data_IF_011098669111
#
_entry.id   IF_011098669111
#
_cell.length_a   1.000
_cell.length_b   1.000
_cell.length_c   1.000
_cell.angle_alpha   90.00
_cell.angle_beta   90.00
_cell.angle_gamma   90.00
#
_symmetry.space_group_name_H-M   'P 1'
#
loop_
_entity.id
_entity.type
_entity.pdbx_description
1 polymer ?
#
# COMPACT_ATOMS: atom_id res chain seq x y z
N UNK A 1 64.53 -0.94 2.57
CA UNK A 1 63.52 0.32 2.28
C UNK A 1 62.73 -0.17 1.35
N UNK A 2 62.49 -1.38 0.26
CA UNK A 2 61.99 -1.90 -0.34
C UNK A 2 60.12 -2.54 0.16
N UNK A 3 60.54 -3.27 1.18
CA UNK A 3 59.61 -4.04 2.19
C UNK A 3 58.47 -2.50 2.04
N UNK A 4 59.01 -1.48 3.59
CA UNK A 4 58.15 -0.58 3.70
C UNK A 4 57.29 0.10 2.70
N UNK A 5 57.80 0.45 1.90
CA UNK A 5 57.37 1.27 0.54
C UNK A 5 56.18 0.04 -0.22
N UNK A 6 56.15 -1.16 0.07
CA UNK A 6 55.31 -2.44 -0.31
C UNK A 6 54.03 -2.20 0.59
N UNK A 7 54.46 -2.33 1.83
CA UNK A 7 53.43 -2.19 2.74
C UNK A 7 52.51 -0.74 2.84
N UNK A 8 53.37 0.23 2.78
CA UNK A 8 52.72 1.23 2.08
C UNK A 8 51.53 1.70 1.20
N UNK A 9 52.17 0.80 -0.07
CA UNK A 9 50.98 0.74 -0.91
C UNK A 9 50.47 0.12 -0.93
N UNK A 10 50.06 -1.32 -0.26
CA UNK A 10 49.02 -2.21 0.31
C UNK A 10 48.41 -1.66 0.78
N UNK A 11 48.76 -1.05 1.96
CA UNK A 11 47.58 -0.24 2.88
C UNK A 11 47.07 0.96 2.21
N UNK A 12 47.46 1.40 0.90
CA UNK A 12 47.16 2.61 0.51
C UNK A 12 46.42 1.99 -0.57
N UNK A 13 46.25 1.25 -0.77
CA UNK A 13 45.29 0.21 -2.13
C UNK A 13 44.23 -0.19 -1.52
N UNK A 14 44.81 -0.91 -0.40
CA UNK A 14 43.26 -1.24 0.65
C UNK A 14 42.31 0.05 1.30
N UNK A 15 42.86 1.49 1.47
CA UNK A 15 42.00 2.54 1.74
C UNK A 15 41.43 2.19 0.90
N UNK A 16 41.44 2.98 -0.40
CA UNK A 16 41.78 3.12 -1.58
C UNK A 16 40.16 2.37 -1.81
N UNK A 17 40.35 0.44 -2.04
CA UNK A 17 39.12 -0.36 -2.06
C UNK A 17 38.33 -0.39 -0.93
N UNK A 18 38.47 0.23 0.06
CA UNK A 18 37.58 0.11 1.17
C UNK A 18 36.93 1.84 0.63
N UNK A 19 37.26 2.64 0.53
CA UNK A 19 37.10 3.77 0.07
C UNK A 19 35.32 4.02 -1.04
N UNK A 20 36.23 3.22 -1.86
CA UNK A 20 35.12 2.71 -3.07
C UNK A 20 33.90 1.55 -2.68
N UNK A 21 34.33 0.95 -1.59
CA UNK A 21 33.06 0.06 -1.10
C UNK A 21 32.27 0.75 -0.52
N UNK A 22 32.50 2.08 0.13
CA UNK A 22 31.80 3.21 0.98
C UNK A 22 31.02 3.70 0.08
N UNK A 23 31.39 4.24 -1.20
CA UNK A 23 30.71 5.10 -2.51
C UNK A 23 29.88 4.40 -2.77
N UNK A 24 30.42 3.38 -3.01
CA UNK A 24 29.43 2.64 -4.05
C UNK A 24 27.90 2.10 -2.96
N UNK A 25 28.41 1.48 -1.94
CA UNK A 25 27.38 1.28 -0.64
C UNK A 25 26.07 2.81 -0.55
N UNK A 26 26.85 3.58 -0.41
CA UNK A 26 26.52 4.77 -0.64
C UNK A 26 25.53 5.24 -1.55
N UNK A 27 26.38 5.56 -2.84
CA UNK A 27 25.33 5.10 -3.88
C UNK A 27 24.05 4.48 -4.38
N UNK A 28 24.03 3.05 -3.74
CA UNK A 28 22.93 2.03 -3.91
C UNK A 28 22.12 2.51 -2.95
N UNK A 29 22.33 2.97 -1.68
CA UNK A 29 21.41 3.25 -0.80
C UNK A 29 20.48 4.85 -1.47
N UNK A 30 20.67 5.51 -2.54
CA UNK A 30 20.41 6.69 -2.99
C UNK A 30 18.90 6.28 -4.13
N UNK A 31 18.08 6.88 -3.86
CA UNK A 31 17.47 7.13 -5.08
C UNK A 31 17.76 7.96 -6.21
N UNK A 32 17.29 7.36 -7.31
CA UNK A 32 17.14 7.97 -8.70
C UNK A 32 16.69 9.51 -9.29
N UNK A 33 15.62 9.56 -8.55
CA UNK A 33 14.84 10.81 -8.29
C UNK A 33 14.68 11.12 -6.86
N UNK A 34 15.03 12.51 -6.90
CA UNK A 34 14.74 13.41 -5.68
C UNK A 34 13.72 14.49 -6.01
N UNK A 35 12.97 14.67 -4.84
CA UNK A 35 12.10 16.07 -4.99
C UNK A 35 12.47 17.03 -4.37
N UNK A 36 11.85 18.17 -4.50
CA UNK A 36 12.53 19.52 -4.11
C UNK A 36 11.54 20.33 -3.74
N UNK A 37 11.36 21.59 -2.87
CA UNK A 37 10.36 22.29 -2.95
C UNK A 37 11.35 23.86 -3.29
N UNK A 38 12.58 23.71 -3.32
CA UNK A 38 13.60 25.15 -3.42
C UNK A 38 14.16 24.62 -4.27
N UNK A 39 15.53 25.47 -4.44
CA UNK A 39 16.53 25.07 -5.35
C UNK A 39 17.48 23.72 -5.56
N UNK A 40 17.49 23.19 -6.39
CA UNK A 40 18.25 21.90 -6.49
C UNK A 40 19.54 21.59 -5.81
N UNK A 41 20.36 23.01 -6.06
CA UNK A 41 21.61 23.01 -5.31
C UNK A 41 21.74 23.08 -3.58
N UNK A 42 20.47 23.43 -3.19
CA UNK A 42 19.91 23.12 -2.26
C UNK A 42 18.92 22.14 -1.35
N UNK A 43 19.43 21.01 -2.26
CA UNK A 43 19.04 19.30 -2.00
C UNK A 43 20.11 18.85 -1.16
N UNK A 44 18.97 18.67 0.12
CA UNK A 44 20.10 17.56 1.45
C UNK A 44 19.24 16.23 1.41
N UNK A 45 19.85 15.93 1.67
CA UNK A 45 19.32 14.03 3.01
C UNK A 45 19.07 14.19 4.11
N UNK A 46 18.73 14.07 4.68
CA UNK A 46 18.57 14.39 6.49
C UNK A 46 18.94 13.35 7.11
N UNK A 47 19.04 12.27 6.70
CA UNK A 47 19.90 11.01 7.07
C UNK A 47 21.07 10.93 6.85
N UNK A 48 21.61 11.36 6.08
CA UNK A 48 22.72 11.65 5.34
C UNK A 48 23.77 13.21 5.46
N UNK A 49 24.08 13.62 6.32
CA UNK A 49 24.19 15.51 6.65
C UNK A 49 25.49 15.57 5.71
N UNK A 50 26.14 14.80 5.49
CA UNK A 50 27.59 14.98 4.61
C UNK A 50 27.51 14.60 3.54
N UNK A 51 26.31 14.28 2.96
CA UNK A 51 26.11 14.48 1.56
C UNK A 51 25.18 16.08 1.07
N UNK A 52 25.92 16.50 0.25
CA UNK A 52 24.98 17.70 -0.64
C UNK A 52 25.19 17.68 -1.99
N UNK A 53 24.31 18.42 -2.48
CA UNK A 53 24.62 18.96 -3.62
C UNK A 53 25.34 19.54 -4.46
N UNK A 54 26.38 18.95 -5.28
CA UNK A 54 27.10 19.92 -6.00
C UNK A 54 26.63 20.62 -7.19
N UNK A 55 26.74 22.01 -7.95
CA UNK A 55 26.53 22.26 -8.50
C UNK A 55 27.44 22.18 -10.00
N UNK A 56 27.18 21.52 -11.05
CA UNK A 56 28.21 21.45 -11.70
C UNK A 56 28.11 22.51 -12.86
N UNK A 57 29.73 22.85 -12.73
CA UNK A 57 29.88 24.24 -12.96
C UNK A 57 29.38 24.36 -14.57
N UNK A 58 28.99 24.77 -15.30
CA UNK A 58 28.62 25.05 -16.61
C UNK A 58 27.00 24.94 -17.08
N UNK A 59 26.72 24.39 -16.16
CA UNK A 59 24.94 24.37 -16.38
C UNK A 59 24.26 25.49 -16.75
N UNK A 60 23.57 26.22 -17.83
CA UNK A 60 22.48 27.37 -17.95
C UNK A 60 21.62 27.54 -16.64
N UNK A 61 21.58 28.53 -16.09
CA UNK A 61 20.70 28.21 -14.89
C UNK A 61 18.97 28.05 -16.16
N UNK A 62 18.81 27.03 -15.96
CA UNK A 62 17.43 26.89 -16.18
C UNK A 62 16.38 27.39 -14.85
N UNK A 63 15.33 28.52 -15.67
CA UNK A 63 14.90 29.52 -14.75
C UNK A 63 14.20 28.60 -13.76
N UNK A 64 15.19 28.29 -12.52
CA UNK A 64 14.32 26.69 -11.46
C UNK A 64 13.52 27.19 -10.87
N UNK A 65 12.35 27.98 -10.98
CA UNK A 65 11.32 28.65 -10.11
C UNK A 65 10.10 27.98 -11.05
N UNK A 66 10.10 27.21 -12.05
CA UNK A 66 9.13 26.67 -13.02
C UNK A 66 8.52 25.11 -12.35
N UNK A 67 7.24 25.19 -11.86
CA UNK A 67 6.80 24.12 -11.40
C UNK A 67 7.28 22.71 -12.34
N UNK A 68 7.69 21.75 -11.60
CA UNK A 68 8.14 20.38 -12.40
C UNK A 68 9.55 20.81 -13.41
N UNK A 69 10.11 21.70 -13.16
CA UNK A 69 11.55 21.40 -13.64
C UNK A 69 12.60 20.57 -12.94
N UNK A 70 12.97 20.11 -13.99
CA UNK A 70 13.93 18.96 -13.54
C UNK A 70 15.33 19.14 -13.71
N UNK A 71 16.40 18.73 -13.30
CA UNK A 71 17.71 18.69 -13.38
C UNK A 71 18.45 17.54 -12.85
N UNK A 72 19.79 17.49 -12.98
CA UNK A 72 21.02 16.05 -12.89
C UNK A 72 21.82 17.17 -11.96
N UNK A 73 21.70 16.54 -10.42
CA UNK A 73 22.63 17.05 -9.59
C UNK A 73 22.83 15.68 -8.97
N UNK A 74 24.85 16.18 -8.72
CA UNK A 74 25.79 14.99 -8.32
C UNK A 74 26.05 15.54 -6.98
N UNK A 75 25.14 14.25 -6.13
CA UNK A 75 25.29 14.45 -4.77
C UNK A 75 27.11 14.02 -4.23
N UNK A 76 27.66 15.08 -3.48
CA UNK A 76 29.12 14.24 -2.99
C UNK A 76 29.36 14.66 -1.80
N UNK A 77 30.15 13.88 -1.46
CA UNK A 77 29.94 13.24 0.23
C UNK A 77 31.45 14.65 0.50
N UNK A 78 31.05 15.04 1.56
CA UNK A 78 31.63 16.85 2.02
C UNK A 78 31.86 17.86 1.07
N UNK A 79 30.92 17.56 -0.10
CA UNK A 79 30.93 18.22 -1.44
C UNK A 79 32.24 18.26 -2.30
N UNK A 80 32.75 17.37 -2.17
CA UNK A 80 34.50 16.93 -2.20
C UNK A 80 33.99 15.80 -3.44
N UNK A 81 33.71 14.90 -3.10
CA UNK A 81 33.96 12.92 -3.38
C UNK A 81 32.62 13.16 -4.42
N UNK A 82 32.59 12.83 -5.32
CA UNK A 82 30.87 12.94 -6.38
C UNK A 82 31.12 10.64 -5.70
N UNK A 83 29.36 11.37 -5.25
CA UNK A 83 29.24 9.64 -4.70
C UNK A 83 27.82 8.97 -5.70
N UNK A 84 27.01 9.92 -6.22
CA UNK A 84 25.61 9.71 -7.16
C UNK A 84 25.13 10.91 -7.74
N UNK A 85 24.96 10.98 -9.01
CA UNK A 85 24.39 12.15 -9.79
C UNK A 85 22.47 11.17 -10.00
N UNK A 86 21.66 12.11 -9.01
CA UNK A 86 20.54 12.11 -9.26
C UNK A 86 19.29 13.33 -10.10
N UNK A 87 18.41 12.56 -10.41
CA UNK A 87 17.54 13.80 -10.70
C UNK A 87 16.72 14.76 -10.33
N UNK A 88 17.21 15.59 -9.94
CA UNK A 88 16.33 16.34 -8.50
C UNK A 88 14.92 17.36 -9.60
N UNK A 89 14.02 17.10 -9.11
CA UNK A 89 12.43 17.56 -9.33
C UNK A 89 11.72 18.69 -8.67
N UNK A 90 12.03 19.75 -9.41
CA UNK A 90 11.11 20.88 -8.39
C UNK A 90 9.79 20.67 -8.50
N UNK A 91 8.92 20.97 -7.32
CA UNK A 91 7.78 20.68 -6.87
C UNK A 91 7.25 21.16 -5.92
N UNK A 92 6.31 22.00 -6.30
CA UNK A 92 5.44 22.48 -5.31
C UNK A 92 5.13 21.89 -3.45
N UNK A 93 5.25 22.36 -2.21
CA UNK A 93 5.05 20.98 -1.55
C UNK A 93 3.83 21.28 -1.44
N UNK A 94 3.60 20.01 -1.56
CA UNK A 94 1.96 19.42 -0.80
C UNK A 94 1.44 19.74 0.44
N UNK A 95 0.17 20.13 0.78
CA UNK A 95 -0.72 20.49 1.78
C UNK A 95 -1.84 19.18 2.37
N UNK A 96 -1.98 19.00 3.18
CA UNK A 96 -2.96 18.31 2.91
C UNK A 96 -3.75 18.22 4.86
N UNK A 97 -4.73 17.47 4.88
CA UNK A 97 -5.42 17.56 5.98
C UNK A 97 -5.33 16.07 6.53
N UNK A 98 -4.12 16.09 7.74
CA UNK A 98 -4.59 14.65 8.35
C UNK A 98 -5.57 13.77 9.19
N UNK A 99 -5.52 13.32 8.62
CA UNK A 99 -6.92 12.35 9.74
C UNK A 99 -6.21 11.53 10.36
N UNK A 100 -5.76 9.87 10.05
CA UNK A 100 -5.56 9.13 11.50
C UNK A 100 -7.05 8.47 12.23
N UNK A 101 -7.93 9.20 11.00
CA UNK A 101 -9.49 8.38 11.63
C UNK A 101 -10.02 7.29 10.69
N UNK A 102 -10.90 6.73 11.50
CA UNK A 102 -11.32 5.40 11.22
C UNK A 102 -12.32 5.33 10.16
N UNK A 103 -12.40 4.40 8.95
CA UNK A 103 -12.85 4.48 8.08
C UNK A 103 -13.59 2.72 7.84
N UNK A 104 -14.84 2.41 7.60
CA UNK A 104 -15.28 1.70 6.52
C UNK A 104 -15.51 1.89 5.53
N UNK A 105 -14.88 0.62 4.91
CA UNK A 105 -14.57 0.74 3.43
C UNK A 105 -15.51 -0.79 2.65
N UNK A 106 -16.19 -0.31 1.69
CA UNK A 106 -17.19 -1.14 1.10
C UNK A 106 -16.78 -1.34 -0.50
N UNK A 107 -16.21 -2.34 -1.02
CA UNK A 107 -16.19 -2.71 -2.22
C UNK A 107 -16.42 -3.92 -3.11
N UNK A 108 -17.23 -3.41 -4.51
CA UNK A 108 -17.81 -4.43 -5.13
C UNK A 108 -16.81 -4.84 -6.29
N UNK A 109 -16.88 -5.81 -6.54
CA UNK A 109 -15.46 -6.53 -7.58
C UNK A 109 -16.00 -6.77 -8.49
N UNK A 110 -15.44 -6.62 -9.31
CA UNK A 110 -15.55 -6.91 -11.25
C UNK A 110 -16.01 -7.93 -11.63
N UNK A 111 -16.56 -9.08 -10.85
CA UNK A 111 -16.60 -10.41 -11.14
C UNK A 111 -17.28 -11.35 -9.89
N UNK A 112 -17.35 -12.54 -9.97
CA UNK A 112 -17.17 -12.98 -8.86
C UNK A 112 -15.87 -14.16 -8.37
N UNK A 113 -15.26 -13.74 -7.53
CA UNK A 113 -14.15 -14.29 -7.24
C UNK A 113 -13.89 -15.68 -6.30
N UNK A 114 -13.29 -16.50 -7.14
CA UNK A 114 -13.70 -17.74 -6.11
C UNK A 114 -12.59 -18.16 -5.13
N UNK A 115 -13.27 -18.30 -3.83
CA UNK A 115 -12.85 -18.57 -2.79
C UNK A 115 -12.63 -20.04 -2.34
N UNK A 116 -13.32 -20.35 -2.57
CA UNK A 116 -13.39 -21.91 -2.10
C UNK A 116 -14.29 -22.89 -3.03
N UNK A 117 -13.53 -24.21 -2.42
CA UNK A 117 -14.62 -25.43 -3.84
C UNK A 117 -15.40 -25.94 -2.66
N UNK A 118 -16.66 -26.72 -2.95
CA UNK A 118 -17.30 -27.61 -1.95
C UNK A 118 -17.72 -28.33 -3.29
N UNK A 119 -16.80 -29.58 -2.68
CA UNK A 119 -16.89 -31.30 -3.15
C UNK A 119 -18.11 -31.67 -2.89
N UNK A 120 -18.99 -32.45 -3.73
CA UNK A 120 -20.25 -33.00 -3.38
C UNK A 120 -19.77 -34.87 -3.56
N UNK A 121 -19.87 -35.39 -2.44
CA UNK A 121 -19.62 -36.51 -2.13
C UNK A 121 -20.73 -37.32 -2.43
N UNK A 122 -20.26 -38.79 -3.89
CA UNK A 122 -21.28 -39.70 -4.54
C UNK A 122 -20.52 -40.81 -3.70
N UNK A 123 -21.57 -41.93 -4.04
CA UNK A 123 -21.32 -42.98 -3.93
C UNK A 123 -19.72 -43.61 -4.96
N UNK A 124 -19.46 -42.91 -6.14
CA UNK A 124 -18.41 -43.10 -7.16
C UNK A 124 -16.85 -42.18 -6.41
N UNK A 125 -17.36 -41.45 -5.45
CA UNK A 125 -16.15 -40.48 -4.73
C UNK A 125 -16.64 -38.60 -4.83
N UNK A 126 -15.62 -38.30 -4.57
CA UNK A 126 -16.17 -36.59 -4.67
C UNK A 126 -15.98 -35.84 -5.97
N UNK A 127 -17.26 -35.46 -6.35
CA UNK A 127 -17.16 -34.39 -8.09
C UNK A 127 -17.19 -33.34 -6.85
N UNK A 128 -16.40 -32.27 -8.18
CA UNK A 128 -16.38 -30.85 -8.51
C UNK A 128 -16.32 -30.25 -9.54
N UNK A 129 -17.73 -29.81 -10.15
CA UNK A 129 -17.89 -29.09 -11.97
C UNK A 129 -16.54 -28.21 -11.49
N UNK A 130 -16.84 -27.57 -11.05
CA UNK A 130 -15.35 -26.59 -11.17
C UNK A 130 -13.58 -26.67 -11.09
N UNK A 131 -13.81 -27.42 -10.31
CA UNK A 131 -12.57 -28.37 -10.68
C UNK A 131 -12.03 -29.16 -11.76
N UNK A 132 -13.32 -29.93 -12.51
CA UNK A 132 -12.96 -30.25 -13.08
C UNK A 132 -12.87 -29.66 -14.89
N UNK A 133 -13.62 -28.48 -14.54
CA UNK A 133 -13.38 -27.34 -15.59
C UNK A 133 -12.28 -26.57 -15.57
N UNK A 134 -11.64 -27.29 -14.16
CA UNK A 134 -10.27 -26.31 -14.27
C UNK A 134 -10.22 -24.79 -14.23
N UNK A 135 -10.99 -24.54 -12.98
CA UNK A 135 -10.94 -23.55 -12.26
C UNK A 135 -9.86 -23.62 -10.95
N UNK A 136 -9.90 -22.43 -10.41
CA UNK A 136 -8.65 -22.33 -9.08
C UNK A 136 -9.57 -21.17 -7.87
N UNK A 137 -8.92 -21.41 -6.89
CA UNK A 137 -8.82 -20.37 -5.67
C UNK A 137 -7.96 -19.12 -6.57
N UNK A 138 -8.84 -18.04 -6.14
CA UNK A 138 -8.06 -16.23 -6.85
C UNK A 138 -8.59 -16.54 -8.48
N UNK A 139 -8.96 -17.48 -9.04
CA UNK A 139 -9.90 -16.81 -10.71
C UNK A 139 -10.94 -15.99 -10.18
N UNK A 140 -11.08 -15.13 -10.68
CA UNK A 140 -12.50 -14.01 -11.19
C UNK A 140 -13.39 -14.34 -11.98
N UNK A 141 -14.24 -14.63 -11.78
CA UNK A 141 -15.38 -15.21 -13.07
C UNK A 141 -16.19 -13.83 -13.61
N UNK A 142 -15.60 -13.29 -14.64
CA UNK A 142 -16.59 -12.08 -15.66
C UNK A 142 -17.53 -12.21 -16.24
N UNK A 143 -17.69 -13.54 -16.86
CA UNK A 143 -18.76 -13.76 -18.08
C UNK A 143 -19.34 -15.17 -17.59
N UNK A 144 -20.60 -15.48 -18.11
CA UNK A 144 -20.93 -16.50 -18.36
C UNK A 144 -22.15 -16.62 -19.40
N UNK A 145 -21.62 -18.01 -20.28
CA UNK A 145 -22.24 -17.66 -21.89
C UNK A 145 -22.42 -16.83 -22.06
N UNK A 146 -21.60 -15.47 -22.38
CA UNK A 146 -21.09 -14.25 -22.97
C UNK A 146 -21.89 -13.09 -22.37
N UNK A 147 -22.66 -13.46 -21.11
CA UNK A 147 -23.05 -12.91 -19.96
C UNK A 147 -22.56 -11.84 -19.57
N UNK A 148 -22.02 -10.99 -18.66
CA UNK A 148 -21.30 -10.44 -17.69
C UNK A 148 -21.98 -11.02 -16.07
N UNK A 149 -21.11 -11.06 -15.70
CA UNK A 149 -21.05 -11.71 -14.33
C UNK A 149 -20.55 -10.53 -12.88
N UNK A 150 -21.14 -10.23 -12.50
CA UNK A 150 -20.55 -8.85 -12.02
C UNK A 150 -21.01 -9.22 -9.73
N UNK A 151 -21.98 -10.05 -10.20
CA UNK A 151 -22.57 -10.51 -8.46
C UNK A 151 -22.41 -11.97 -8.31
N UNK A 152 -22.66 -12.53 -7.34
CA UNK A 152 -22.44 -13.97 -6.89
C UNK A 152 -24.11 -14.55 -7.18
N UNK A 153 -25.12 -13.46 -7.49
CA UNK A 153 -26.57 -13.60 -7.58
C UNK A 153 -26.65 -13.77 -9.25
N UNK A 154 -26.09 -13.10 -10.36
CA UNK A 154 -25.70 -13.40 -11.11
C UNK A 154 -24.97 -14.73 -12.01
N UNK A 155 -24.04 -15.09 -11.75
CA UNK A 155 -23.32 -16.49 -11.49
C UNK A 155 -24.36 -17.37 -11.48
N UNK A 156 -25.09 -17.51 -9.95
CA UNK A 156 -26.05 -18.34 -9.52
C UNK A 156 -27.30 -18.45 -10.31
N UNK A 157 -27.20 -17.79 -11.21
CA UNK A 157 -28.59 -17.26 -12.30
C UNK A 157 -28.15 -17.69 -13.72
N UNK A 158 -27.20 -17.61 -13.78
CA UNK A 158 -26.81 -18.34 -14.77
C UNK A 158 -26.04 -19.79 -14.81
N UNK A 159 -25.65 -20.09 -14.04
CA UNK A 159 -25.75 -21.68 -13.55
C UNK A 159 -27.08 -22.74 -13.22
N UNK A 160 -28.09 -21.84 -12.64
CA UNK A 160 -29.35 -22.43 -12.73
C UNK A 160 -29.77 -22.03 -14.37
N UNK A 161 -29.91 -21.45 -15.00
CA UNK A 161 -30.29 -21.46 -16.39
C UNK A 161 -29.86 -22.36 -17.73
N UNK A 162 -28.26 -22.51 -17.11
CA UNK A 162 -27.61 -23.77 -18.00
C UNK A 162 -28.77 -25.01 -18.02
N UNK A 163 -29.14 -25.42 -16.59
CA UNK A 163 -30.04 -26.57 -16.45
C UNK A 163 -29.33 -27.68 -16.53
N UNK A 164 -28.05 -28.02 -16.05
CA UNK A 164 -27.13 -29.19 -15.95
C UNK A 164 -26.18 -29.16 -17.71
N UNK A 165 -26.74 -28.00 -18.59
CA UNK A 165 -26.12 -28.15 -20.11
C UNK A 165 -24.61 -27.75 -19.37
N UNK A 166 -23.64 -27.44 -20.44
CA UNK A 166 -22.12 -26.66 -20.39
C UNK A 166 -22.37 -25.11 -20.71
N UNK A 167 -21.49 -24.69 -19.64
CA UNK A 167 -21.89 -22.93 -19.70
C UNK A 167 -20.12 -22.73 -20.09
N UNK A 168 -20.16 -21.92 -20.80
CA UNK A 168 -18.72 -21.05 -21.10
C UNK A 168 -18.71 -20.49 -19.94
N UNK A 169 -17.31 -20.32 -19.25
CA UNK A 169 -17.25 -19.10 -18.29
C UNK A 169 -15.75 -18.77 -18.46
N UNK A 170 -16.02 -17.13 -18.68
CA UNK A 170 -14.61 -16.67 -18.99
C UNK A 170 -14.08 -16.13 -17.22
N UNK A 171 -12.95 -15.86 -17.37
CA UNK A 171 -12.34 -15.90 -15.93
C UNK A 171 -11.06 -15.32 -16.10
N UNK A 172 -10.77 -14.54 -15.15
CA UNK A 172 -9.29 -13.58 -14.99
C UNK A 172 -8.39 -14.85 -13.88
N UNK A 173 -7.28 -14.92 -14.25
CA UNK A 173 -6.32 -15.76 -13.64
C UNK A 173 -4.99 -14.75 -13.26
N UNK A 174 -4.65 -13.78 -12.19
CA UNK A 174 -3.56 -13.01 -12.55
C UNK A 174 -3.86 -12.10 -13.73
N UNK A 175 -3.01 -11.84 -14.82
CA UNK A 175 -3.53 -10.83 -16.14
C UNK A 175 -3.55 -11.41 -16.70
N UNK A 176 -3.88 -12.79 -16.86
CA UNK A 176 -4.63 -13.72 -18.39
C UNK A 176 -5.79 -13.67 -18.09
N UNK A 177 -6.33 -13.59 -19.37
CA UNK A 177 -8.10 -14.11 -19.64
C UNK A 177 -8.05 -15.31 -19.86
N UNK A 178 -9.01 -16.42 -19.80
CA UNK A 178 -9.09 -17.69 -20.05
C UNK A 178 -10.35 -18.30 -19.62
N UNK A 179 -10.61 -19.05 -20.35
CA UNK A 179 -11.93 -19.50 -20.59
C UNK A 179 -11.99 -21.30 -20.13
N UNK A 180 -13.16 -21.37 -19.74
CA UNK A 180 -13.75 -22.83 -18.87
C UNK A 180 -14.75 -23.43 -19.57
N UNK A 181 -15.29 -24.68 -19.64
CA UNK A 181 -16.36 -25.60 -19.75
C UNK A 181 -16.36 -25.80 -18.89
N UNK A 182 -17.57 -25.50 -17.78
CA UNK A 182 -18.06 -25.89 -16.65
C UNK A 182 -19.88 -26.24 -16.97
N UNK A 183 -19.96 -27.62 -15.99
CA UNK A 183 -21.35 -28.52 -16.50
C UNK A 183 -21.83 -28.55 -15.14
N UNK A 184 -22.74 -28.16 -14.57
CA UNK A 184 -22.71 -27.68 -13.32
C UNK A 184 -23.69 -29.15 -13.08
N UNK A 185 -23.92 -29.59 -11.47
CA UNK A 185 -24.42 -31.16 -11.36
C UNK A 185 -25.63 -30.23 -10.46
N UNK A 186 -26.58 -31.13 -10.68
CA UNK A 186 -28.13 -31.01 -9.84
C UNK A 186 -28.05 -31.22 -8.12
N UNK A 187 -28.18 -30.65 -7.34
CA UNK A 187 -27.84 -30.93 -5.90
C UNK A 187 -29.26 -31.99 -5.46
N UNK A 188 -28.98 -32.32 -3.90
CA UNK A 188 -30.62 -32.95 -3.47
C UNK A 188 -31.87 -32.47 -3.72
N UNK A 189 -31.68 -31.47 -3.71
CA UNK A 189 -32.72 -29.98 -3.47
C UNK A 189 -33.05 -29.79 -5.10
N UNK A 190 -32.88 -30.06 -5.86
CA UNK A 190 -32.69 -30.28 -7.35
C UNK A 190 -32.37 -28.76 -7.46
N UNK A 191 -31.61 -28.00 -7.07
CA UNK A 191 -30.95 -27.12 -7.63
C UNK A 191 -29.22 -27.41 -8.59
N UNK A 192 -29.09 -26.42 -9.78
CA UNK A 192 -27.47 -26.87 -10.46
C UNK A 192 -26.69 -25.96 -9.07
N UNK A 193 -25.64 -26.85 -9.74
CA UNK A 193 -24.28 -26.56 -8.45
C UNK A 193 -22.84 -26.36 -9.46
N UNK A 194 -22.16 -25.61 -9.23
CA UNK A 194 -20.98 -25.70 -9.92
C UNK A 194 -19.53 -26.46 -8.86
N UNK A 195 -19.95 -26.04 -7.25
CA UNK A 195 -19.01 -26.52 -6.37
C UNK A 195 -17.96 -25.74 -6.18
N UNK A 196 -18.36 -24.29 -6.33
CA UNK A 196 -17.16 -23.15 -5.51
C UNK A 196 -18.09 -22.10 -4.79
N UNK A 197 -17.59 -21.76 -3.78
CA UNK A 197 -17.62 -20.19 -3.19
C UNK A 197 -17.35 -19.75 -3.78
N UNK A 198 -18.36 -17.66 -4.27
CA UNK A 198 -17.39 -16.64 -4.73
C UNK A 198 -17.85 -15.56 -4.07
N UNK A 199 -16.91 -15.09 -3.87
CA UNK A 199 -16.83 -13.33 -3.51
C UNK A 199 -17.17 -12.54 -4.21
N UNK A 200 -17.69 -11.09 -4.51
CA UNK A 200 -18.02 -10.48 -4.86
C UNK A 200 -17.74 -8.56 -4.48
N UNK A 201 -17.81 -9.06 -3.25
CA UNK A 201 -17.40 -7.70 -2.21
C UNK A 201 -16.64 -8.02 -1.39
N UNK A 202 -16.03 -7.02 -0.73
CA UNK A 202 -15.52 -6.87 0.64
C UNK A 202 -15.49 -5.94 1.37
N UNK A 203 -16.12 -5.98 2.87
CA UNK A 203 -16.07 -4.86 4.05
C UNK A 203 -14.57 -5.39 4.56
N UNK A 204 -14.12 -4.01 5.25
CA UNK A 204 -13.48 -3.95 6.62
C UNK A 204 -13.36 -2.33 6.83
N UNK A 205 -12.59 -2.51 8.04
CA UNK A 205 -12.32 -1.39 8.98
C UNK A 205 -10.48 -1.11 8.48
N UNK A 206 -10.34 0.40 8.04
CA UNK A 206 -9.41 1.15 7.72
C UNK A 206 -9.11 2.14 9.00
N UNK A 207 -7.87 2.62 8.12
CA UNK A 207 -7.73 4.26 8.72
C UNK A 207 -7.40 5.60 7.52
N UNK A 208 -8.17 6.21 7.69
CA UNK A 208 -8.32 7.55 6.44
C UNK A 208 -6.82 8.43 7.03
N UNK A 209 -6.04 8.06 5.74
CA UNK A 209 -4.61 8.52 6.15
C UNK A 209 -4.32 10.08 6.12
N UNK A 210 -5.39 10.74 4.98
CA UNK A 210 -4.91 12.38 4.32
C UNK A 210 -6.41 12.73 3.36
N UNK A 211 -6.64 13.76 3.81
CA UNK A 211 -7.69 14.64 2.73
C UNK A 211 -6.97 15.66 1.69
N UNK A 212 -6.50 15.45 0.76
CA UNK A 212 -6.09 16.56 -0.16
C UNK A 212 -7.86 17.44 -0.65
N UNK A 213 -7.58 18.72 -0.13
CA UNK A 213 -8.67 19.68 0.38
C UNK A 213 -8.57 20.64 -1.34
N UNK A 214 -7.44 20.36 -2.07
CA UNK A 214 -7.20 21.01 -3.37
C UNK A 214 -8.44 20.24 -4.36
N UNK A 215 -8.16 19.10 -4.36
CA UNK A 215 -8.57 18.41 -5.37
C UNK A 215 -10.05 17.46 -5.04
N UNK A 216 -10.20 17.76 -3.23
CA UNK A 216 -11.83 16.85 -2.61
C UNK A 216 -11.52 15.41 -2.76
N UNK A 217 -10.03 14.74 -2.91
CA UNK A 217 -9.58 13.68 -2.62
C UNK A 217 -9.14 13.06 -1.33
N UNK A 218 -9.13 11.76 -1.06
CA UNK A 218 -8.93 11.24 0.15
C UNK A 218 -7.90 9.90 -0.35
N UNK A 219 -6.75 9.63 0.41
CA UNK A 219 -6.14 8.24 1.02
C UNK A 219 -6.14 7.55 2.07
N UNK A 220 -6.52 6.44 2.05
CA UNK A 220 -6.56 5.42 2.99
C UNK A 220 -5.62 3.81 2.96
N UNK A 221 -5.17 3.16 4.40
CA UNK A 221 -5.05 1.76 4.37
C UNK A 221 -3.48 1.44 4.19
N UNK A 222 -2.97 2.37 2.76
CA UNK A 222 -1.52 2.61 2.05
C UNK A 222 -1.37 1.07 2.16
N UNK A 223 -2.36 0.44 1.66
CA UNK A 223 -2.15 -0.93 0.77
C UNK A 223 -3.51 -1.23 0.46
N UNK A 224 -3.42 -2.64 -0.64
CA UNK A 224 -4.73 -2.81 -1.49
C UNK A 224 -5.21 -3.42 -0.63
N UNK A 225 -6.70 -3.41 -0.77
CA UNK A 225 -7.84 -4.59 -0.49
C UNK A 225 -7.80 -6.06 -0.94
N UNK A 226 -7.17 -6.96 -0.01
CA UNK A 226 -7.17 -8.06 -1.13
C UNK A 226 -8.45 -9.23 -0.05
N UNK A 227 -8.39 -10.12 -0.73
CA UNK A 227 -9.65 -11.33 -0.20
C UNK A 227 -8.56 -12.28 1.06
N UNK A 228 -9.46 -11.97 1.80
CA UNK A 228 -8.67 -12.86 3.09
C UNK A 228 -8.16 -14.56 3.21
N UNK A 229 -9.03 -15.31 1.71
CA UNK A 229 -8.92 -16.37 1.84
C UNK A 229 -7.56 -16.68 1.05
N UNK A 230 -8.08 -16.15 0.14
CA UNK A 230 -6.81 -16.18 -1.62
C UNK A 230 -5.57 -15.88 -1.50
N UNK A 231 -6.05 -14.18 -0.31
CA UNK A 231 -4.70 -13.15 -0.52
C UNK A 231 -4.86 -12.70 -2.63
N UNK A 232 -5.76 -12.75 -3.02
CA UNK A 232 -5.96 -12.24 -3.96
C UNK A 232 -6.94 -10.75 -4.33
N UNK A 233 -5.53 -9.51 -4.65
CA UNK A 233 -6.42 -7.93 -4.93
C UNK A 233 -7.65 -8.59 -4.94
N UNK A 234 -8.56 -7.27 -4.77
CA UNK A 234 -10.10 -7.28 -5.18
C UNK A 234 -10.13 -6.18 -5.89
N UNK A 235 -10.56 -6.86 -7.28
CA UNK A 235 -10.75 -5.64 -8.35
C UNK A 235 -11.85 -5.03 -8.45
N UNK A 236 -11.91 -3.32 -8.54
CA UNK A 236 -12.51 -2.66 -8.10
C UNK A 236 -13.70 -2.42 -9.18
N UNK A 237 -14.63 -2.62 -9.12
CA UNK A 237 -16.07 -1.94 -9.80
C UNK A 237 -16.54 -0.63 -9.44
N UNK A 238 -16.60 -1.20 -8.22
CA UNK A 238 -17.39 0.53 -7.18
C UNK A 238 -16.95 0.32 -6.05
N UNK A 239 -16.66 0.94 -5.34
CA UNK A 239 -16.87 1.19 -3.70
C UNK A 239 -17.03 2.50 -2.81
N UNK A 240 -17.29 2.44 -1.70
CA UNK A 240 -17.53 3.72 -0.86
C UNK A 240 -16.70 3.56 0.21
N UNK A 241 -16.88 4.85 1.09
CA UNK A 241 -16.49 4.97 2.35
C UNK A 241 -17.39 5.42 3.20
N UNK A 242 -17.36 4.85 4.55
CA UNK A 242 -18.06 5.21 5.21
C UNK A 242 -17.43 5.71 7.05
N UNK A 243 -18.09 6.74 7.42
CA UNK A 243 -17.19 6.55 9.01
C UNK A 243 -18.05 5.65 9.80
N UNK A 244 -16.70 5.42 10.62
CA UNK A 244 -17.02 4.10 11.64
C UNK A 244 -17.05 4.91 12.99
N UNK A 245 -16.96 4.08 13.93
CA UNK A 245 -16.97 4.21 15.60
C UNK A 245 -16.40 3.46 16.04
N UNK A 246 -15.08 3.58 16.29
CA UNK A 246 -14.18 1.83 17.12
C UNK A 246 -14.86 2.19 18.46
N UNK A 247 -15.50 0.69 18.45
CA UNK A 247 -16.23 0.46 19.90
C UNK A 247 -15.46 -0.93 20.70
N UNK A 248 -14.23 -1.16 20.05
CA UNK A 248 -13.70 -2.27 21.22
C UNK A 248 -12.04 -2.41 20.33
N UNK A 249 -11.52 -3.14 20.60
CA UNK A 249 -10.07 -3.64 20.43
C UNK A 249 -9.97 -5.31 20.62
N UNK A 250 -9.49 -6.55 20.08
CA UNK A 250 -8.66 -7.40 20.05
C UNK A 250 -7.38 -7.00 20.40
N UNK A 251 -6.86 -7.30 21.38
CA UNK A 251 -5.35 -6.97 21.68
C UNK A 251 -4.39 -8.12 20.95
N UNK A 252 -3.43 -7.46 20.49
CA UNK A 252 -2.51 -8.28 20.00
C UNK A 252 -1.85 -8.55 20.83
N UNK A 253 -1.24 -9.99 20.15
CA UNK A 253 0.34 -10.72 20.94
C UNK A 253 0.76 -11.19 19.86
N UNK A 254 2.15 -11.61 20.05
CA UNK A 254 3.28 -12.44 19.52
C UNK A 254 2.38 -13.25 18.93
N UNK A 255 2.07 -13.33 17.56
CA UNK A 255 1.70 -14.78 16.48
C UNK A 255 0.47 -14.46 16.38
N UNK A 256 -0.03 -13.49 16.86
CA UNK A 256 -1.78 -13.12 17.17
C UNK A 256 -2.46 -12.42 16.98
N UNK A 257 -2.08 -11.34 15.16
CA UNK A 257 -2.42 -9.97 15.59
C UNK A 257 -3.94 -9.45 15.93
N UNK A 258 -4.09 -8.35 16.87
CA UNK A 258 -5.22 -7.69 17.18
C UNK A 258 -5.99 -7.45 16.26
N UNK A 259 -7.41 -6.87 16.39
CA UNK A 259 -8.13 -6.08 15.56
C UNK A 259 -8.72 -4.67 16.16
N UNK A 260 -8.99 -3.99 15.61
CA UNK A 260 -10.19 -2.89 15.99
C UNK A 260 -11.63 -3.40 15.52
N UNK A 261 -12.34 -3.58 16.33
CA UNK A 261 -13.83 -3.31 15.98
C UNK A 261 -14.54 -2.14 16.08
N UNK A 262 -15.96 -2.14 14.95
CA UNK A 262 -16.23 -0.79 14.96
C UNK A 262 -17.76 -0.71 14.12
N UNK A 263 -18.54 0.25 14.30
CA UNK A 263 -20.17 0.48 13.92
C UNK A 263 -19.52 1.13 12.46
N UNK A 264 -20.67 0.99 11.04
CA UNK A 264 -20.24 1.42 9.88
C UNK A 264 -21.40 2.37 10.45
N UNK A 265 -21.04 3.73 9.83
CA UNK A 265 -22.38 4.59 10.16
C UNK A 265 -23.20 4.76 8.50
N UNK A 266 -24.41 4.69 8.51
CA UNK A 266 -25.14 4.00 7.18
C UNK A 266 -24.88 5.05 5.54
N UNK A 267 -24.41 6.27 5.97
CA UNK A 267 -23.93 7.34 5.33
C UNK A 267 -22.36 7.19 4.37
N UNK A 268 -22.35 6.76 3.30
CA UNK A 268 -21.24 7.11 2.72
C UNK A 268 -20.76 8.64 2.74
N UNK A 269 -19.43 9.22 2.58
CA UNK A 269 -18.80 10.24 3.09
C UNK A 269 -17.23 10.15 1.58
N UNK A 270 -17.65 9.12 0.88
CA UNK A 270 -16.39 9.50 -0.38
C UNK A 270 -16.98 7.99 -1.36
N UNK A 271 -16.38 7.84 -2.34
CA UNK A 271 -16.30 7.09 -3.55
C UNK A 271 -15.03 6.49 -3.62
N UNK A 272 -14.94 4.84 -3.56
CA UNK A 272 -13.81 4.74 -4.06
C UNK A 272 -12.93 4.79 -5.52
N UNK A 273 -12.29 5.19 -5.66
CA UNK A 273 -11.96 5.51 -7.17
C UNK A 273 -10.35 4.50 -7.80
N UNK A 274 -10.03 4.14 -6.82
CA UNK A 274 -8.68 2.83 -7.11
C UNK A 274 -8.41 2.24 -5.51
N UNK A 275 -8.13 1.28 -6.11
CA UNK A 275 -7.84 0.55 -5.08
C UNK A 275 -6.02 -0.70 -5.59
N UNK A 276 -5.24 -0.38 -5.04
CA UNK A 276 -4.07 -0.58 -5.42
C UNK A 276 -2.88 -1.04 -4.53
N UNK A 277 -1.99 -1.38 -5.02
CA UNK A 277 -0.35 -1.62 -3.71
C UNK A 277 -0.36 -0.28 -2.85
N UNK A 278 -0.64 0.67 -3.14
CA UNK A 278 0.11 1.65 -2.25
C UNK A 278 -1.19 2.27 -1.55
N UNK A 279 -2.82 1.70 -2.15
CA UNK A 279 -3.36 1.92 -0.74
C UNK A 279 -4.76 2.12 -1.48
N UNK A 280 -6.43 2.91 -0.33
CA UNK A 280 -7.44 2.92 -1.35
C UNK A 280 -7.67 4.76 -1.10
N UNK A 281 -8.12 5.09 -2.66
CA UNK A 281 -7.63 6.17 -2.84
C UNK A 281 -9.23 6.87 -3.52
N UNK A 282 -10.27 8.18 -3.45
CA UNK A 282 -11.53 8.23 -3.94
C UNK A 282 -11.24 9.19 -4.01
N UNK A 283 -12.63 10.00 -4.17
CA UNK A 283 -13.31 11.25 -3.93
C UNK A 283 -14.08 11.36 -2.77
N UNK A 284 -13.88 12.21 -1.83
CA UNK A 284 -13.98 12.63 -0.36
C UNK A 284 -15.47 13.87 -0.24
N UNK A 285 -16.49 13.16 0.31
CA UNK A 285 -17.19 14.51 0.35
C UNK A 285 -17.78 14.41 1.77
N UNK A 286 -17.14 14.22 2.26
CA UNK A 286 -17.38 14.47 3.82
C UNK A 286 -17.08 16.26 4.80
N UNK A 287 -17.58 16.06 5.89
CA UNK A 287 -16.97 16.93 6.37
C UNK A 287 -15.54 17.61 6.20
N UNK A 288 -15.06 18.53 6.27
CA UNK A 288 -13.30 18.94 6.49
C UNK A 288 -12.88 18.57 7.68
N UNK A 289 -11.65 17.31 8.00
CA UNK A 289 -11.91 16.99 9.24
C UNK A 289 -10.03 16.83 9.21
N UNK A 290 -9.42 16.59 10.96
CA UNK A 290 -7.92 16.95 10.92
C UNK A 290 -7.02 18.16 10.27
N UNK A 291 -6.21 18.34 10.98
CA UNK A 291 -5.62 19.90 11.18
C UNK A 291 -4.58 19.33 9.39
N UNK A 292 -4.27 20.59 8.66
CA UNK A 292 -3.37 21.19 7.69
C UNK A 292 -2.28 20.63 7.91
N UNK A 293 -1.21 19.57 7.10
CA UNK A 293 0.33 19.59 7.43
C UNK A 293 0.93 19.37 6.11
N UNK A 294 2.19 19.67 5.75
CA UNK A 294 2.67 19.78 4.56
C UNK A 294 3.18 18.01 4.75
N UNK A 295 3.56 17.98 3.29
CA UNK A 295 4.02 16.45 3.40
C UNK A 295 5.78 16.61 3.28
N UNK A 296 6.37 15.18 4.01
CA UNK A 296 7.49 15.38 3.50
C UNK A 296 7.76 14.81 2.40
N UNK A 297 9.22 15.43 1.67
CA UNK A 297 10.06 14.47 0.80
C UNK A 297 10.95 13.37 1.82
N UNK A 298 10.89 12.26 0.81
CA UNK A 298 11.35 11.17 1.08
C UNK A 298 12.54 11.23 1.82
N UNK A 299 13.62 12.22 1.31
CA UNK A 299 15.12 12.17 2.01
C UNK A 299 15.08 13.13 3.27
N UNK A 300 13.98 13.83 3.41
CA UNK A 300 13.76 14.48 5.12
C UNK A 300 13.58 13.62 5.92
N UNK A 301 12.86 12.40 5.53
CA UNK A 301 12.47 11.27 6.90
C UNK A 301 13.60 11.01 7.41
N UNK A 302 13.90 11.15 8.51
CA UNK A 302 15.08 10.29 9.52
C UNK A 302 14.93 9.71 10.47
N UNK A 303 15.70 8.58 11.07
CA UNK A 303 15.29 7.77 12.06
C UNK A 303 15.12 8.41 13.70
N UNK A 304 14.30 8.22 14.29
CA UNK A 304 14.29 9.06 15.21
C UNK A 304 12.83 9.08 15.95
N UNK A 305 12.53 10.00 17.38
CA UNK A 305 11.38 10.26 17.12
C UNK A 305 10.23 10.83 16.15
N UNK A 306 8.80 10.45 16.04
CA UNK A 306 7.96 10.58 15.51
C UNK A 306 6.73 10.33 16.12
N UNK A 307 5.50 10.66 15.08
CA UNK A 307 3.94 10.80 15.82
C UNK A 307 3.08 9.46 15.07
N UNK A 308 2.38 8.64 15.23
CA UNK A 308 1.64 8.09 14.98
C UNK A 308 -0.11 8.58 15.17
N UNK A 309 -0.59 9.03 14.04
CA UNK A 309 -1.86 9.43 14.53
C UNK A 309 -2.92 8.17 14.07
N UNK A 310 -3.49 7.76 15.03
CA UNK A 310 -4.50 6.97 15.08
C UNK A 310 -5.73 6.79 16.15
N UNK A 311 -6.90 6.34 15.30
CA UNK A 311 -8.41 5.70 16.65
C UNK A 311 -8.09 4.68 16.91
N UNK A 312 -8.30 4.50 18.21
CA UNK A 312 -8.58 2.91 18.51
C UNK A 312 -9.79 2.90 19.62
N UNK A 313 -10.18 3.71 20.14
CA UNK A 313 -11.73 4.19 20.74
C UNK A 313 -12.60 5.56 20.09
N UNK A 314 -13.60 4.88 19.94
CA UNK A 314 -14.42 6.27 19.56
C UNK A 314 -14.27 6.67 17.94
N UNK A 315 -14.32 7.82 17.55
CA UNK A 315 -14.09 8.50 16.29
C UNK A 315 -12.56 9.49 16.33
N UNK A 316 -12.31 9.89 16.86
CA UNK A 316 -11.12 10.76 17.50
C UNK A 316 -10.04 10.60 17.23
N UNK A 317 -9.42 10.40 16.32
CA UNK A 317 -7.77 10.55 16.03
C UNK A 317 -6.52 11.16 17.41
N UNK A 318 -5.54 10.31 18.01
CA UNK A 318 -4.74 10.56 18.84
C UNK A 318 -3.47 10.36 18.03
N UNK A 319 -2.46 11.19 18.68
CA UNK A 319 -1.41 10.94 18.44
C UNK A 319 -0.92 10.29 19.66
N UNK A 320 0.06 9.36 19.02
CA UNK A 320 0.92 7.88 19.51
C UNK A 320 2.29 8.03 19.33
N UNK A 321 3.17 8.36 20.67
CA UNK A 321 4.58 8.42 20.46
C UNK A 321 4.83 7.18 19.44
N UNK A 322 5.56 6.86 18.62
CA UNK A 322 6.32 5.72 17.65
C UNK A 322 7.80 6.37 17.91
N UNK A 323 8.86 5.45 17.22
CA UNK A 323 10.29 6.05 16.81
C UNK A 323 10.17 5.25 15.46
N UNK A 324 11.12 5.99 14.68
CA UNK A 324 11.26 5.76 13.23
C UNK A 324 12.70 4.53 13.28
N UNK A 325 12.87 3.46 13.23
CA UNK A 325 13.86 2.83 13.55
C UNK A 325 15.12 2.79 12.33
N UNK A 326 13.95 2.66 10.66
CA UNK A 326 15.08 2.41 9.64
C UNK A 326 14.26 3.42 8.71
N UNK A 327 15.05 3.96 8.02
CA UNK A 327 14.46 4.27 6.35
C UNK A 327 15.22 3.61 5.58
N UNK A 328 14.24 3.19 4.34
CA UNK A 328 14.70 2.83 3.14
C UNK A 328 14.64 3.64 1.86
N UNK A 329 15.55 4.23 0.96
CA UNK A 329 15.15 5.35 0.01
C UNK A 329 15.10 4.29 -1.02
N UNK A 330 15.54 3.33 -1.25
CA UNK A 330 15.88 2.40 -2.12
C UNK A 330 15.23 1.09 -2.20
N UNK A 331 13.76 0.61 -2.32
CA UNK A 331 13.51 -0.51 -1.84
C UNK A 331 12.11 -0.88 -3.31
N UNK A 332 12.14 -2.40 -3.23
CA UNK A 332 11.81 -2.47 -4.05
C UNK A 332 10.06 -3.22 -3.58
N UNK A 333 9.77 -2.72 -2.61
CA UNK A 333 8.82 -2.80 -2.27
C UNK A 333 8.27 -1.57 -1.65
N UNK A 334 7.69 -0.44 -1.89
CA UNK A 334 7.41 0.67 -1.66
C UNK A 334 6.25 0.91 -0.42
N UNK A 335 5.82 -0.54 -0.04
CA UNK A 335 5.18 -0.59 1.30
C UNK A 335 5.88 -0.84 2.63
N UNK A 336 7.12 -1.26 2.42
CA UNK A 336 8.25 -1.15 3.61
C UNK A 336 9.57 -1.23 3.46
N UNK A 337 9.37 0.07 3.05
CA UNK A 337 10.39 1.01 3.24
C UNK A 337 10.85 1.55 4.56
N UNK A 338 10.35 2.08 5.43
CA UNK A 338 10.11 2.49 6.90
C UNK A 338 9.93 1.30 8.24
N UNK A 339 10.42 1.52 9.16
CA UNK A 339 10.02 0.38 10.30
C UNK A 339 10.09 1.39 11.31
N UNK A 340 9.08 1.23 11.85
CA UNK A 340 8.24 1.85 13.34
C UNK A 340 8.52 1.25 14.97
N UNK A 341 8.81 1.98 15.68
CA UNK A 341 8.82 1.08 17.27
C UNK A 341 7.69 1.84 17.80
N UNK A 342 6.46 1.07 18.08
CA UNK A 342 5.63 1.70 19.04
C UNK A 342 6.60 1.71 20.46
N UNK A 343 6.32 3.52 21.01
CA UNK A 343 6.93 3.75 22.27
C UNK A 343 5.73 4.44 23.11
N UNK A 344 4.85 4.31 23.00
CA UNK A 344 3.33 4.90 23.37
C UNK A 344 2.80 4.14 24.36
N UNK A 345 2.85 3.89 25.69
CA UNK A 345 2.64 3.04 26.47
C UNK A 345 0.87 2.67 26.49
N UNK A 346 0.34 4.14 26.52
CA UNK A 346 -0.97 4.09 26.29
C UNK A 346 -1.77 3.27 24.69
N UNK A 347 -1.10 3.50 23.87
CA UNK A 347 -0.92 2.74 22.87
C UNK A 347 -1.28 1.08 23.06
N UNK A 348 0.10 0.47 23.91
CA UNK A 348 0.85 -0.69 24.34
C UNK A 348 -0.16 -1.47 25.06
N UNK A 349 -0.85 -0.49 26.00
CA UNK A 349 -1.89 -1.16 27.28
C UNK A 349 -3.24 -1.74 26.29
N UNK A 350 -3.64 -0.43 25.41
CA UNK A 350 -4.89 -0.64 24.48
C UNK A 350 -4.80 -1.90 23.46
N UNK A 351 -4.09 -2.10 22.86
CA UNK A 351 -3.60 -2.39 21.61
C UNK A 351 -2.44 -3.71 21.74
N UNK A 352 -2.02 -3.85 22.24
CA UNK A 352 -0.67 -4.77 22.57
C UNK A 352 0.17 -4.02 21.35
N UNK A 353 0.53 -3.23 20.49
CA UNK A 353 0.87 -2.92 18.93
C UNK A 353 0.20 -2.57 18.32
N UNK A 354 0.80 -2.77 16.96
CA UNK A 354 0.07 -2.25 15.72
C UNK A 354 -1.44 -3.35 15.66
N UNK A 355 -2.30 -2.94 15.58
CA UNK A 355 -3.64 -4.06 15.57
C UNK A 355 -3.96 -3.88 13.71
N UNK A 356 -4.67 -4.65 13.20
CA UNK A 356 -5.25 -4.61 12.07
C UNK A 356 -6.93 -3.66 12.03
N UNK A 357 -6.83 -2.90 11.43
CA UNK A 357 -7.64 -1.65 11.13
C UNK A 357 -6.67 -0.42 11.24
N UNK A 358 -5.84 -0.20 11.75
CA UNK A 358 -4.27 0.88 12.38
C UNK A 358 -3.36 1.00 10.28
N UNK A 359 -3.98 -0.03 9.72
CA UNK A 359 -3.78 0.68 8.51
C UNK A 359 -4.10 1.70 7.59
N UNK A 360 -3.15 2.31 7.33
CA UNK A 360 -3.41 4.07 6.71
C UNK A 360 -3.18 4.80 7.80
N UNK A 361 -2.82 4.62 9.15
CA UNK A 361 -2.50 5.71 10.08
C UNK A 361 -0.98 6.50 9.67
N UNK A 362 -1.74 7.93 9.67
CA UNK A 362 -0.54 8.54 9.16
C UNK A 362 0.64 8.95 10.26
N UNK A 363 1.72 8.84 9.90
CA UNK A 363 3.02 9.01 10.65
C UNK A 363 3.40 10.56 10.01
N UNK A 364 3.39 11.15 11.44
CA UNK A 364 4.10 12.61 11.18
C UNK A 364 5.54 12.72 11.95
N UNK A 365 6.26 13.27 11.26
CA UNK A 365 7.73 13.45 12.04
C UNK A 365 8.34 15.39 11.56
N UNK A 366 8.68 16.18 12.74
CA UNK A 366 9.07 17.35 12.64
C UNK A 366 7.46 18.58 12.31
N UNK A 367 6.77 17.83 12.69
CA UNK A 367 5.27 18.54 11.53
C UNK A 367 4.73 18.29 10.63
N UNK A 368 5.10 17.08 9.64
CA UNK A 368 5.17 17.14 8.28
C UNK A 368 4.81 15.47 8.01
N UNK A 369 3.78 15.16 7.64
CA UNK A 369 3.51 14.03 6.84
C UNK A 369 4.43 13.18 6.63
N UNK A 370 5.64 12.46 6.86
CA UNK A 370 6.39 11.25 6.56
C UNK A 370 5.98 10.10 6.01
N UNK A 371 4.67 9.61 6.37
CA UNK A 371 4.78 8.36 5.78
C UNK A 371 3.31 8.12 6.19
N UNK A 372 2.10 6.64 6.15
CA UNK A 372 1.34 5.95 6.10
C UNK A 372 2.02 4.52 6.50
N UNK A 373 0.91 4.34 7.76
CA UNK A 373 1.23 2.85 7.77
C UNK A 373 0.41 1.73 7.35
N UNK A 374 1.16 0.84 7.29
CA UNK A 374 0.48 -0.53 5.83
C UNK A 374 0.75 -1.67 6.36
N UNK A 375 1.80 -2.04 7.72
CA UNK A 375 1.53 -3.57 7.90
C UNK A 375 2.19 -3.57 9.33
#
# INVERSE_FOLDING_TARGET
MQRKWRLAAAAAALLALLGSAVIAGLAAALPDTLYTDGSAAELRIASLPYLSARKKQGAVPADSTAPDASSNVTLALFGVVPVKTVRAVTTARRTVQLCGTPFGVKLFSDGALVVAFSDRYTALGSENPAKAAGLRLGDLIISANGQPVRSNEELTSAIQAAGGAPLTVLYRRGESQCTAVLTPTRDENGCYKAGIWVRDSGAGIGTLSFIDPLHGTFAGLGHSISDADTGAELTLLSGEIVPVTVTGCVRGAAGSPGELRGEFAASPVGKVLANDTAGVYGSYSGPAAGQSVEVANLQEVTTGPAELWATVEGTAAKAYAVRIERVTMTGTDPNRNLLIRVTDQTLLEKTGGIVQGMSGSPIVQNGRLAAVLTH
#
